data_IF_868821426423
#
_entry.id   IF_868821426423
#
_cell.length_a   1.000
_cell.length_b   1.000
_cell.length_c   1.000
_cell.angle_alpha   90.00
_cell.angle_beta   90.00
_cell.angle_gamma   90.00
#
_symmetry.space_group_name_H-M   'P 1'
#
loop_
_entity.id
_entity.type
_entity.pdbx_description
1 polymer ?
#
# COMPACT_ATOMS: atom_id res chain seq x y z
N UNK A 1 5.51 2.51 0.91
CA UNK A 1 4.22 2.24 1.33
C UNK A 1 3.79 1.58 0.47
N UNK A 2 2.94 0.16 0.46
CA UNK A 2 1.90 -0.29 -0.09
C UNK A 2 0.60 0.73 0.10
N UNK A 3 0.29 1.05 -1.65
CA UNK A 3 -0.89 1.58 -2.31
C UNK A 3 -2.03 0.63 -2.16
N UNK A 4 -3.42 0.48 -1.95
CA UNK A 4 -3.91 -0.06 -1.77
C UNK A 4 -4.50 0.59 -3.31
N UNK A 5 -4.52 -0.06 -4.19
CA UNK A 5 -5.30 -0.09 -5.95
C UNK A 5 -6.95 -0.59 -5.75
N UNK A 6 -7.66 -0.44 -6.10
CA UNK A 6 -8.81 -0.88 -6.64
C UNK A 6 -9.30 -0.78 -8.18
N UNK A 7 -8.68 -2.04 -8.55
CA UNK A 7 -8.54 -2.06 -10.09
C UNK A 7 -9.65 -2.81 -11.23
N UNK A 8 -10.19 -1.83 -11.89
CA UNK A 8 -11.24 -2.26 -12.93
C UNK A 8 -10.73 -2.07 -14.26
N UNK A 9 -11.25 -2.80 -15.16
CA UNK A 9 -11.83 -2.17 -16.25
C UNK A 9 -12.37 -0.79 -17.14
N UNK A 10 -12.26 -0.24 -17.92
CA UNK A 10 -12.90 0.94 -18.29
C UNK A 10 -14.62 0.61 -18.50
N UNK A 11 -14.64 0.00 -19.47
CA UNK A 11 -15.89 -1.12 -19.72
C UNK A 11 -16.86 -1.41 -18.58
N UNK A 12 -16.17 -1.77 -17.31
CA UNK A 12 -17.38 -2.10 -16.52
C UNK A 12 -17.98 -0.98 -16.29
N UNK A 13 -17.90 0.26 -16.30
CA UNK A 13 -18.71 1.46 -15.57
C UNK A 13 -18.29 1.93 -14.00
N UNK A 14 -17.37 1.07 -13.62
CA UNK A 14 -17.37 1.11 -11.82
C UNK A 14 -15.98 2.14 -11.75
N UNK A 15 -16.85 3.24 -10.93
CA UNK A 15 -16.00 4.24 -10.76
C UNK A 15 -15.84 4.74 -8.92
N UNK A 16 -16.94 4.15 -8.38
CA UNK A 16 -16.86 3.94 -7.30
C UNK A 16 -17.24 2.35 -5.87
N UNK A 17 -16.29 3.02 -5.10
CA UNK A 17 -15.81 1.45 -4.39
C UNK A 17 -17.33 0.75 -3.89
N UNK A 18 -18.00 1.68 -3.58
CA UNK A 18 -19.25 1.20 -3.23
C UNK A 18 -20.41 0.67 -4.05
N UNK A 19 -19.46 0.35 -5.41
CA UNK A 19 -20.34 -0.38 -6.37
C UNK A 19 -19.63 -1.96 -6.70
N UNK A 20 -18.98 -1.92 -5.91
CA UNK A 20 -18.37 -3.31 -5.66
C UNK A 20 -19.58 -4.27 -5.20
N UNK A 21 -20.82 -3.57 -4.46
CA UNK A 21 -21.36 -5.03 -3.84
C UNK A 21 -22.59 -5.30 -5.37
N UNK A 22 -22.54 -6.64 -5.27
CA UNK A 22 -23.50 -7.88 -5.82
C UNK A 22 -22.00 -8.32 -7.09
N UNK A 23 -20.94 -7.31 -6.87
CA UNK A 23 -19.69 -7.48 -7.53
C UNK A 23 -19.10 -9.21 -7.80
N UNK A 24 -18.28 -9.68 -8.34
CA UNK A 24 -17.26 -10.80 -8.64
C UNK A 24 -15.89 -9.91 -8.15
N UNK A 25 -15.52 -10.10 -6.91
CA UNK A 25 -14.23 -9.09 -7.11
C UNK A 25 -13.03 -10.34 -6.50
N UNK A 26 -11.69 -9.79 -6.48
CA UNK A 26 -10.79 -10.52 -5.59
C UNK A 26 -10.18 -9.58 -4.78
N UNK A 27 -10.45 -9.70 -3.45
CA UNK A 27 -9.77 -9.12 -2.68
C UNK A 27 -8.26 -9.53 -2.28
N UNK A 28 -7.66 -9.97 -2.98
CA UNK A 28 -6.11 -10.80 -2.83
C UNK A 28 -6.45 -12.22 -1.85
N UNK A 29 -5.52 -12.59 -1.99
CA UNK A 29 -4.70 -14.38 -1.54
C UNK A 29 -5.45 -14.25 0.10
N UNK A 30 -6.48 -15.48 0.33
CA UNK A 30 -6.25 -16.31 1.78
C UNK A 30 -5.42 -15.36 2.37
N UNK A 31 -5.61 -14.31 3.63
CA UNK A 31 -4.54 -14.16 5.22
C UNK A 31 -3.43 -12.94 4.18
N UNK A 32 -3.52 -12.80 3.16
CA UNK A 32 -2.48 -11.78 2.84
C UNK A 32 -2.92 -10.14 2.99
N UNK A 33 -1.93 -9.64 3.00
CA UNK A 33 -2.12 -8.25 3.89
C UNK A 33 -2.73 -7.43 2.55
N UNK A 34 -3.01 -7.33 1.41
CA UNK A 34 -4.35 -7.14 0.53
C UNK A 34 -5.39 -7.79 0.91
N UNK A 35 -5.69 -8.61 1.40
CA UNK A 35 -6.99 -9.35 1.66
C UNK A 35 -7.51 -8.45 2.98
N UNK A 36 -6.21 -8.22 3.78
CA UNK A 36 -6.80 -7.92 5.15
C UNK A 36 -7.09 -5.86 5.06
N UNK A 37 -6.69 -5.30 4.20
CA UNK A 37 -6.84 -3.88 4.27
C UNK A 37 -7.86 -3.58 2.92
N UNK A 38 -7.88 -4.72 2.19
CA UNK A 38 -9.66 -4.34 1.01
C UNK A 38 -10.61 -4.60 2.60
N UNK A 39 -10.53 -5.75 3.36
CA UNK A 39 -12.20 -6.30 4.21
C UNK A 39 -11.78 -4.63 4.97
N UNK A 40 -10.79 -4.43 5.59
CA UNK A 40 -10.86 -3.26 6.46
C UNK A 40 -11.51 -1.50 5.61
N UNK A 41 -10.87 -1.79 4.68
CA UNK A 41 -11.11 -0.37 4.16
C UNK A 41 -12.75 -0.80 3.82
N UNK A 42 -13.54 -1.77 3.01
CA UNK A 42 -14.70 -2.02 3.02
C UNK A 42 -15.69 -1.74 4.23
N UNK A 43 -14.68 -2.20 5.62
CA UNK A 43 -15.72 -2.27 6.40
C UNK A 43 -16.01 -0.94 7.11
N UNK A 44 -15.19 -0.10 6.53
CA UNK A 44 -15.17 1.04 7.22
C UNK A 44 -15.72 2.21 6.48
N UNK A 45 -15.58 1.87 5.08
CA UNK A 45 -16.43 2.25 4.22
C UNK A 45 -18.23 2.31 4.16
N UNK A 46 -18.81 1.09 5.24
CA UNK A 46 -19.72 0.38 5.10
C UNK A 46 -20.11 -0.43 4.23
N UNK A 47 -19.34 -1.09 3.53
CA UNK A 47 -19.87 -2.25 2.25
C UNK A 47 -19.75 -3.54 3.33
N UNK A 48 -20.87 -4.36 3.10
CA UNK A 48 -21.35 -5.69 3.80
C UNK A 48 -20.21 -6.85 3.04
N UNK A 49 -19.25 -7.68 3.88
CA UNK A 49 -18.27 -8.81 3.10
C UNK A 49 -18.82 -9.60 2.51
N UNK A 50 -20.15 -9.73 2.58
CA UNK A 50 -21.04 -10.60 2.19
C UNK A 50 -22.08 -10.34 1.01
N UNK A 51 -21.55 -9.14 0.89
CA UNK A 51 -22.62 -8.28 -0.60
C UNK A 51 -21.68 -8.25 -2.01
N UNK A 52 -20.84 -9.39 -2.14
CA UNK A 52 -19.94 -9.19 -3.23
C UNK A 52 -19.72 -11.05 -3.38
N UNK A 53 -19.22 -11.28 -4.33
CA UNK A 53 -19.00 -12.62 -4.68
C UNK A 53 -17.20 -12.28 -4.77
N UNK A 54 -16.17 -12.59 -3.64
CA UNK A 54 -15.07 -13.11 -3.68
C UNK A 54 -14.40 -14.33 -4.13
N UNK A 55 -13.34 -14.13 -4.66
CA UNK A 55 -12.35 -15.08 -5.14
C UNK A 55 -11.39 -15.15 -4.91
N UNK A 56 -10.78 -14.11 -4.13
CA UNK A 56 -9.57 -13.99 -3.31
C UNK A 56 -8.43 -14.71 -3.82
N UNK A 57 -7.87 -14.22 -5.26
CA UNK A 57 -6.70 -14.39 -6.22
C UNK A 57 -5.59 -14.19 -5.74
N UNK A 58 -4.20 -14.46 -6.65
CA UNK A 58 -3.09 -13.74 -6.18
C UNK A 58 -3.34 -12.39 -7.35
N UNK A 59 -2.22 -11.65 -7.42
CA UNK A 59 -2.13 -10.14 -8.15
C UNK A 59 -2.30 -11.05 -9.40
N UNK A 60 -2.00 -11.33 -9.81
CA UNK A 60 -1.38 -12.08 -11.78
C UNK A 60 -2.63 -12.95 -11.97
N UNK A 61 -3.48 -13.53 -11.00
CA UNK A 61 -4.38 -14.41 -11.58
C UNK A 61 -5.76 -13.29 -11.18
N UNK A 62 -5.68 -12.50 -10.26
CA UNK A 62 -6.60 -11.12 -10.33
C UNK A 62 -6.44 -10.38 -11.70
N UNK A 63 -5.22 -9.94 -12.20
CA UNK A 63 -5.30 -9.23 -13.76
C UNK A 63 -5.80 -10.47 -14.51
N UNK A 64 -5.48 -11.40 -14.91
CA UNK A 64 -6.02 -12.47 -15.42
C UNK A 64 -7.26 -12.70 -15.35
N UNK A 65 -8.37 -12.61 -14.17
CA UNK A 65 -9.49 -12.69 -13.56
C UNK A 65 -10.15 -11.58 -14.62
N UNK A 66 -9.76 -10.72 -13.93
CA UNK A 66 -10.31 -8.95 -14.91
C UNK A 66 -10.37 -9.31 -16.65
N UNK A 67 -8.87 -9.68 -17.04
CA UNK A 67 -9.04 -9.45 -18.42
C UNK A 67 -9.78 -10.59 -19.07
N UNK A 68 -9.99 -11.72 -18.23
CA UNK A 68 -10.87 -12.94 -18.95
C UNK A 68 -12.19 -12.65 -18.32
N UNK A 69 -12.26 -11.35 -17.78
CA UNK A 69 -14.32 -11.07 -17.46
C UNK A 69 -14.77 -12.03 -16.37
N UNK A 70 -13.72 -12.96 -15.56
CA UNK A 70 -14.10 -13.89 -14.57
C UNK A 70 -14.74 -12.98 -13.06
N UNK A 71 -13.75 -12.07 -13.11
CA UNK A 71 -14.45 -10.62 -11.86
C UNK A 71 -14.24 -9.48 -12.39
N UNK A 72 -14.76 -8.69 -11.96
CA UNK A 72 -15.26 -7.15 -12.30
C UNK A 72 -13.91 -6.05 -11.51
N UNK A 73 -13.99 -6.50 -10.68
CA UNK A 73 -12.81 -5.76 -8.98
C UNK A 73 -11.84 -6.45 -8.41
N UNK A 74 -10.51 -5.76 -9.15
CA UNK A 74 -9.51 -6.33 -8.06
C UNK A 74 -8.92 -5.45 -7.05
N UNK A 75 -8.14 -6.11 -6.10
CA UNK A 75 -7.64 -4.92 -4.96
C UNK A 75 -6.08 -5.74 -5.02
N UNK A 76 -5.31 -4.55 -4.86
CA UNK A 76 -3.97 -4.43 -5.00
C UNK A 76 -3.14 -3.94 -3.86
N UNK A 77 -2.69 -4.42 -2.18
CA UNK A 77 -2.06 -3.31 -1.78
C UNK A 77 -0.62 -3.59 -2.09
N UNK A 78 -0.27 -2.81 -2.59
CA UNK A 78 1.51 -2.94 -3.33
C UNK A 78 2.06 -1.52 -3.60
N UNK A 79 2.97 -1.41 -3.85
CA UNK A 79 4.28 -0.59 -4.65
C UNK A 79 3.43 0.05 -5.82
N UNK A 80 3.49 1.70 -6.26
CA UNK A 80 3.20 1.66 -7.64
C UNK A 80 4.01 1.29 -8.65
N UNK A 81 3.05 1.00 -10.30
CA UNK A 81 4.16 -0.06 -11.02
C UNK A 81 4.40 -1.46 -10.89
N UNK A 82 3.41 -2.07 -10.15
CA UNK A 82 3.55 -3.84 -10.09
C UNK A 82 2.89 -3.95 -11.08
N UNK A 83 4.00 -5.37 -11.38
CA UNK A 83 3.80 -5.68 -13.21
C UNK A 83 2.40 -6.38 -13.21
N UNK A 84 1.85 -7.12 -12.78
CA UNK A 84 0.70 -7.84 -12.98
C UNK A 84 -0.46 -6.32 -13.12
N UNK A 85 -0.27 -5.73 -12.85
CA UNK A 85 -1.41 -4.12 -13.36
C UNK A 85 -0.97 -3.42 -14.72
N UNK A 86 0.55 -3.38 -14.56
CA UNK A 86 1.21 -2.58 -15.86
C UNK A 86 1.16 -3.78 -16.76
N UNK A 87 1.06 -4.81 -16.88
CA UNK A 87 0.53 -5.48 -17.80
C UNK A 87 -0.76 -5.95 -18.58
N UNK A 88 -1.53 -5.58 -17.35
CA UNK A 88 -2.71 -5.68 -17.73
C UNK A 88 -3.11 -4.06 -18.15
N UNK A 89 -2.89 -3.18 -18.15
CA UNK A 89 -2.91 -1.79 -18.37
C UNK A 89 -2.35 -1.40 -20.35
N UNK A 90 -1.73 -2.58 -20.16
CA UNK A 90 -0.51 -2.73 -21.32
C UNK A 90 -1.86 -3.19 -22.68
N UNK A 91 -2.67 -3.54 -22.46
CA UNK A 91 -3.79 -4.59 -23.18
C UNK A 91 -5.09 -4.19 -23.08
N UNK A 92 -5.33 -3.39 -21.82
CA UNK A 92 -6.81 -3.09 -21.88
C UNK A 92 -7.01 -2.07 -21.29
N UNK A 93 -8.13 -0.76 -21.26
CA UNK A 93 -8.20 0.28 -20.45
C UNK A 93 -8.65 -0.07 -19.32
N UNK A 94 -7.78 0.55 -18.21
CA UNK A 94 -8.20 0.30 -16.93
C UNK A 94 -8.69 1.30 -15.85
N UNK A 95 -9.16 1.30 -14.98
CA UNK A 95 -9.32 2.28 -13.74
C UNK A 95 -9.14 2.27 -12.70
N UNK A 96 -8.35 2.85 -12.50
CA UNK A 96 -8.03 2.65 -10.28
C UNK A 96 -9.41 2.99 -9.74
N UNK A 97 -9.59 2.85 -8.98
CA UNK A 97 -11.32 3.62 -8.69
C UNK A 97 -10.30 4.09 -7.27
N UNK A 98 -10.88 5.61 -7.04
CA UNK A 98 -10.17 6.53 -5.94
C UNK A 98 -11.35 5.99 -4.65
N UNK A 99 -10.37 6.29 -3.65
CA UNK A 99 -11.08 6.36 -2.01
C UNK A 99 -11.21 7.92 -1.88
N UNK A 100 -12.97 8.35 -1.73
CA UNK A 100 -12.64 9.70 -1.71
C UNK A 100 -12.17 9.95 -0.06
N UNK A 101 -12.10 11.66 0.12
CA UNK A 101 -11.88 11.95 1.05
C UNK A 101 -12.49 11.73 2.57
N UNK A 102 -13.90 11.73 2.13
CA UNK A 102 -14.59 10.92 3.32
C UNK A 102 -14.54 9.96 3.53
N UNK A 103 -14.26 8.86 2.57
CA UNK A 103 -14.29 7.75 2.43
C UNK A 103 -12.78 7.24 3.35
N UNK A 104 -11.97 7.90 2.95
CA UNK A 104 -10.52 8.21 3.84
C UNK A 104 -10.56 8.18 5.07
N UNK A 105 -11.08 9.62 5.62
CA UNK A 105 -11.82 10.14 7.06
C UNK A 105 -12.00 8.45 7.87
N UNK A 106 -13.10 7.79 7.44
CA UNK A 106 -13.95 6.66 7.89
C UNK A 106 -12.70 5.55 8.08
N UNK A 107 -11.56 5.41 7.25
CA UNK A 107 -10.82 4.61 7.51
C UNK A 107 -9.65 4.78 8.08
N UNK A 108 -9.56 5.67 8.19
CA UNK A 108 -8.20 6.64 9.05
C UNK A 108 -8.51 6.29 10.74
N UNK A 109 -10.00 7.16 10.70
CA UNK A 109 -10.89 6.96 12.16
C UNK A 109 -10.67 5.54 12.99
N UNK A 110 -11.53 4.48 11.95
CA UNK A 110 -10.74 2.99 12.40
C UNK A 110 -9.73 2.48 12.20
N UNK A 111 -8.53 3.28 11.84
CA UNK A 111 -7.50 2.58 11.97
C UNK A 111 -6.42 3.07 11.48
N UNK A 112 -5.59 3.77 12.52
CA UNK A 112 -4.91 5.03 12.67
C UNK A 112 -2.78 4.29 12.24
N UNK A 113 -2.69 2.75 11.59
CA UNK A 113 -1.82 2.24 11.04
C UNK A 113 -1.99 2.68 9.34
N UNK A 114 -3.17 2.96 8.76
CA UNK A 114 -3.26 3.51 7.19
C UNK A 114 -3.16 5.18 7.41
N UNK A 115 -2.62 5.68 6.20
CA UNK A 115 -2.77 7.01 5.98
C UNK A 115 -3.07 7.35 4.72
N UNK A 116 -3.75 8.56 4.09
CA UNK A 116 -4.09 8.96 3.44
C UNK A 116 -2.85 9.35 1.90
N UNK A 117 -2.73 8.62 0.88
CA UNK A 117 -1.96 8.57 0.06
C UNK A 117 -2.67 9.07 -1.38
N UNK A 118 -1.65 9.47 -2.16
CA UNK A 118 -2.01 9.63 -3.98
C UNK A 118 -1.14 8.16 -4.84
N UNK A 119 -1.90 7.53 -5.42
CA UNK A 119 -1.15 7.26 -6.40
C UNK A 119 -0.41 8.08 -8.08
N UNK A 120 0.60 8.13 -7.81
CA UNK A 120 0.69 9.51 -8.63
C UNK A 120 -0.07 8.78 -10.27
N UNK A 121 -0.09 10.02 -10.98
CA UNK A 121 -0.53 10.26 -12.03
C UNK A 121 0.97 9.42 -13.31
N UNK A 122 -0.01 8.37 -14.55
CA UNK A 122 1.37 8.52 -15.28
C UNK A 122 1.70 6.86 -15.07
N UNK A 123 1.64 6.42 -13.85
CA UNK A 123 2.26 5.25 -13.46
C UNK A 123 1.29 3.82 -14.05
N UNK A 124 0.60 3.89 -14.56
CA UNK A 124 -0.52 2.85 -15.44
C UNK A 124 -0.79 3.92 -17.01
N UNK A 125 -0.81 3.21 -17.64
CA UNK A 125 -1.80 3.83 -19.18
C UNK A 125 -2.87 4.01 -18.88
N UNK A 126 -3.32 5.06 -19.23
CA UNK A 126 -4.97 5.70 -19.04
C UNK A 126 -5.19 5.99 -17.51
N UNK A 127 -4.09 6.07 -16.56
CA UNK A 127 -4.27 6.49 -15.38
C UNK A 127 -3.18 7.81 -14.99
N UNK A 128 -3.65 9.39 -15.87
CA UNK A 128 -2.81 9.89 -16.04
C UNK A 128 -2.78 10.98 -14.92
N UNK A 129 -4.12 11.22 -14.12
CA UNK A 129 -3.91 12.00 -13.01
C UNK A 129 -3.70 11.22 -11.47
N UNK A 130 -3.71 12.16 -10.54
CA UNK A 130 -3.21 10.96 -9.14
C UNK A 130 -4.95 10.71 -8.92
N UNK A 131 -4.79 9.45 -8.27
CA UNK A 131 -5.93 8.78 -7.84
C UNK A 131 -5.42 9.06 -6.27
N UNK A 132 -6.51 9.64 -5.55
CA UNK A 132 -6.49 9.50 -3.97
C UNK A 132 -6.90 8.09 -2.97
N UNK A 133 -6.12 7.44 -2.24
CA UNK A 133 -5.78 5.91 -1.77
C UNK A 133 -5.59 6.21 -0.48
N UNK A 134 -5.85 5.08 0.16
CA UNK A 134 -5.47 4.39 1.09
C UNK A 134 -3.86 4.02 1.34
N UNK A 135 -2.62 4.11 1.76
CA UNK A 135 -1.36 3.56 2.36
C UNK A 135 -1.35 2.83 3.47
N UNK A 136 -0.47 1.97 3.48
CA UNK A 136 0.01 1.08 4.83
C UNK A 136 1.89 1.41 4.96
N UNK A 137 2.16 1.75 5.84
CA UNK A 137 4.26 1.84 5.35
C UNK A 137 4.20 0.75 5.72
N UNK A 138 5.58 0.00 5.20
CA UNK A 138 5.83 -1.07 5.52
C UNK A 138 7.15 -1.07 6.60
N UNK A 139 6.85 -1.46 7.81
CA UNK A 139 8.87 -1.43 8.31
C UNK A 139 9.13 -2.43 8.86
N UNK A 140 10.16 -2.61 9.12
CA UNK A 140 11.80 -3.45 9.45
C UNK A 140 11.62 -3.77 10.20
N UNK A 141 11.34 -5.03 11.33
CA UNK A 141 11.12 -5.22 12.81
C UNK A 141 12.62 -6.28 12.77
N UNK A 142 13.12 -5.61 14.12
CA UNK A 142 14.05 -7.20 14.57
C UNK A 142 13.67 -7.07 16.08
N UNK A 143 14.66 -8.23 16.54
CA UNK A 143 14.73 -8.70 18.19
C UNK A 143 15.11 -7.63 18.70
N UNK A 144 14.86 -7.16 20.14
CA UNK A 144 15.02 -6.41 21.22
C UNK A 144 16.56 -5.87 21.48
N UNK A 145 16.73 -8.13 21.17
CA UNK A 145 18.30 -8.58 22.11
C UNK A 145 19.43 -8.11 20.82
N UNK A 146 19.24 -7.63 19.57
CA UNK A 146 19.89 -6.77 18.66
C UNK A 146 20.79 -6.25 19.57
N UNK A 147 22.26 -5.95 19.01
CA UNK A 147 23.21 -4.98 19.81
C UNK A 147 23.02 -3.62 19.13
N UNK A 148 23.29 -2.36 19.95
CA UNK A 148 23.30 -1.15 19.17
C UNK A 148 23.54 -1.20 18.28
N UNK A 149 25.36 -1.33 18.36
CA UNK A 149 25.93 -1.81 17.01
C UNK A 149 25.46 -1.90 15.44
N UNK A 150 25.21 -2.93 15.59
CA UNK A 150 24.78 -4.49 14.59
C UNK A 150 23.17 -3.66 14.11
N UNK A 151 22.37 -3.18 14.69
CA UNK A 151 20.91 -2.46 13.89
C UNK A 151 21.52 -0.72 13.51
N UNK A 152 22.05 0.05 14.14
CA UNK A 152 22.98 1.20 13.33
C UNK A 152 23.58 1.11 12.46
N UNK A 153 24.33 -0.18 12.16
CA UNK A 153 25.29 -0.46 10.68
C UNK A 153 24.14 -0.33 9.65
N UNK A 154 23.19 -1.59 9.78
CA UNK A 154 22.21 -2.07 9.02
C UNK A 154 21.41 -0.64 8.51
N UNK A 155 21.34 0.34 10.04
CA UNK A 155 19.98 1.25 8.98
C UNK A 155 21.18 2.41 8.62
N UNK A 156 22.24 2.55 8.68
CA UNK A 156 23.21 3.35 8.20
C UNK A 156 23.38 2.55 6.80
N UNK A 157 23.70 1.37 6.73
CA UNK A 157 23.39 1.01 4.82
C UNK A 157 22.69 0.87 4.19
N UNK A 158 20.82 0.82 4.92
CA UNK A 158 20.15 1.42 4.16
C UNK A 158 19.73 2.47 3.72
N UNK A 159 19.92 3.66 4.64
CA UNK A 159 19.75 5.19 4.20
C UNK A 159 20.97 5.57 3.39
N UNK A 160 22.37 5.20 3.84
CA UNK A 160 23.08 5.83 3.29
C UNK A 160 23.28 5.18 1.51
N UNK A 161 23.17 3.88 1.33
CA UNK A 161 22.75 3.32 -0.05
C UNK A 161 21.58 3.08 -0.81
N UNK A 162 20.74 4.41 -0.19
CA UNK A 162 19.18 4.46 -0.92
C UNK A 162 19.05 4.33 -2.08
N UNK A 163 20.42 4.93 -3.26
CA UNK A 163 20.25 5.25 -4.48
C UNK A 163 20.70 3.96 -5.40
N UNK A 164 21.39 2.95 -4.19
CA UNK A 164 21.20 1.63 -5.29
C UNK A 164 19.91 0.72 -4.84
N UNK A 165 19.01 0.92 -3.58
CA UNK A 165 18.05 0.43 -3.69
C UNK A 165 16.60 1.18 -4.72
N UNK A 166 17.27 2.18 -4.85
CA UNK A 166 15.99 2.82 -6.24
C UNK A 166 16.29 2.75 -7.37
N UNK A 167 17.32 1.82 -7.78
CA UNK A 167 17.67 0.48 -9.18
C UNK A 167 16.93 -0.52 -8.85
N UNK A 168 16.69 -0.57 -7.74
CA UNK A 168 16.40 -2.39 -7.84
C UNK A 168 14.60 -2.08 -7.70
N UNK A 169 14.40 -0.89 -6.91
CA UNK A 169 12.91 -1.02 -6.77
C UNK A 169 12.67 0.45 -6.86
N UNK A 170 11.26 1.50 -7.57
CA UNK A 170 11.22 2.50 -7.41
C UNK A 170 10.58 3.32 -6.13
N UNK A 171 9.87 2.40 -5.46
CA UNK A 171 9.32 2.88 -3.84
C UNK A 171 10.39 2.33 -3.06
N UNK A 172 11.56 2.52 -2.91
CA UNK A 172 13.02 2.76 -2.45
C UNK A 172 12.79 4.28 -1.93
N UNK A 173 12.82 5.45 -2.72
CA UNK A 173 12.39 6.58 -2.57
C UNK A 173 11.68 6.81 -1.57
N UNK A 174 11.17 5.97 -0.92
CA UNK A 174 10.09 6.46 0.04
C UNK A 174 11.08 5.63 2.03
N UNK A 175 12.08 5.08 1.55
CA UNK A 175 13.06 4.46 2.50
C UNK A 175 13.82 5.55 2.83
N UNK A 176 13.33 6.81 3.97
CA UNK A 176 14.28 7.98 4.36
C UNK A 176 14.17 7.83 5.66
N UNK A 177 15.22 8.53 6.22
CA UNK A 177 14.95 8.74 7.47
C UNK A 177 14.06 9.71 7.99
N UNK A 178 13.55 10.28 7.65
CA UNK A 178 11.92 11.20 8.36
C UNK A 178 10.87 10.39 8.08
N UNK A 179 10.70 9.89 7.19
CA UNK A 179 10.01 8.46 6.99
C UNK A 179 9.34 8.18 7.93
N UNK A 180 11.10 6.63 8.44
CA UNK A 180 10.65 6.16 9.45
C UNK A 180 10.48 6.70 10.78
N UNK A 181 10.50 7.91 11.29
CA UNK A 181 10.08 8.76 12.25
C UNK A 181 8.55 8.81 12.30
N UNK A 182 8.65 9.31 11.08
CA UNK A 182 6.88 10.21 10.71
C UNK A 182 5.55 8.88 10.97
N UNK A 183 6.40 7.56 10.31
CA UNK A 183 5.52 6.42 9.78
C UNK A 183 5.90 5.26 10.98
N UNK A 184 6.44 5.65 11.55
CA UNK A 184 6.77 3.86 12.59
C UNK A 184 5.40 3.61 13.39
N UNK A 185 4.99 2.86 13.94
CA UNK A 185 3.47 2.34 14.94
C UNK A 185 4.31 1.92 15.67
N UNK A 186 5.60 1.70 16.12
CA UNK A 186 6.32 1.18 17.23
C UNK A 186 7.26 1.66 17.69
N UNK A 187 8.23 1.86 18.68
CA UNK A 187 9.32 2.03 19.52
C UNK A 187 10.25 1.47 18.13
N UNK A 188 11.21 3.07 18.07
CA UNK A 188 12.47 2.69 17.23
C UNK A 188 13.52 1.78 18.25
N UNK A 189 14.45 0.79 17.66
CA UNK A 189 15.17 0.26 18.44
C UNK A 189 16.43 1.43 18.53
N UNK A 190 17.81 0.95 19.97
CA UNK A 190 18.24 2.36 19.74
C UNK A 190 19.22 2.40 18.80
N UNK A 191 19.68 1.57 18.35
CA UNK A 191 20.77 1.47 16.98
C UNK A 191 20.03 2.86 15.97
N UNK A 192 18.69 2.15 15.77
CA UNK A 192 18.04 3.51 14.75
C UNK A 192 18.19 4.71 15.19
N UNK A 193 17.67 4.89 16.60
CA UNK A 193 18.00 6.32 17.57
C UNK A 193 18.88 7.46 17.42
N UNK A 194 20.37 6.07 17.71
CA UNK A 194 21.08 6.43 17.33
C UNK A 194 21.53 7.13 16.26
N UNK A 195 21.97 6.62 15.03
CA UNK A 195 21.58 7.31 13.56
C UNK A 195 21.03 8.14 13.61
N UNK A 196 19.67 8.02 13.47
CA UNK A 196 19.06 9.93 13.14
C UNK A 196 18.91 10.77 14.11
N UNK A 197 19.36 10.36 15.21
CA UNK A 197 19.99 11.23 15.93
C UNK A 197 21.48 12.39 15.57
N UNK A 198 22.30 11.28 14.72
CA UNK A 198 23.92 12.01 14.46
C UNK A 198 23.45 12.73 12.99
N UNK A 199 22.46 12.13 12.41
CA UNK A 199 21.74 12.55 11.05
C UNK A 199 20.88 14.21 11.30
N UNK A 200 20.76 14.70 12.37
CA UNK A 200 20.09 15.65 13.10
C UNK A 200 18.59 15.54 13.02
N UNK A 201 17.98 14.31 12.95
CA UNK A 201 16.56 13.88 12.81
C UNK A 201 16.24 13.75 14.18
N UNK A 202 14.62 14.78 15.09
CA UNK A 202 14.63 14.48 16.02
C UNK A 202 13.73 13.19 16.37
N UNK A 203 13.77 12.76 17.44
CA UNK A 203 12.57 11.27 17.47
C UNK A 203 12.01 11.59 18.39
N UNK A 204 10.45 11.57 18.07
CA UNK A 204 9.24 11.69 19.28
C UNK A 204 9.49 10.96 20.33
N UNK A 205 9.02 10.83 21.69
CA UNK A 205 9.06 10.14 22.81
C UNK A 205 8.64 9.10 22.67
N UNK A 206 6.98 9.34 22.12
CA UNK A 206 6.77 7.71 21.47
C UNK A 206 7.32 6.83 20.61
N UNK A 207 8.27 7.03 19.96
CA UNK A 207 9.27 6.17 19.23
C UNK A 207 10.58 5.63 19.90
N UNK A 208 10.76 6.01 20.89
CA UNK A 208 12.18 6.04 21.97
C UNK A 208 11.93 4.62 22.15
N UNK A 209 13.34 4.08 22.61
CA UNK A 209 12.80 2.59 23.20
C UNK A 209 12.16 2.32 24.39
#
# INVERSE_FOLDING_TARGET
PNLLQVVTLKNSGITNIEQVKGKRISSGSPGSGTNFMAEAVMKAVGIPLDSFKDSRLSFTESANALRDGTIDVGFWSVGPGTSSILDLATTHDIVVIPITPEQTQKVLTANDTYASVDLAGGVYRGVDKPVPTIGVWNVMICQKSLTEDMVYKLVAALYEHNDYLRKIHPSAAYTTPENAVKYSPIPLHPGTVKYLKEKGIAVPAKLMP
#
